data_IF_851164767120
#
_entry.id   IF_851164767120
#
_cell.length_a   1.000
_cell.length_b   1.000
_cell.length_c   1.000
_cell.angle_alpha   90.00
_cell.angle_beta   90.00
_cell.angle_gamma   90.00
#
_symmetry.space_group_name_H-M   'P 1'
#
loop_
_entity.id
_entity.type
_entity.pdbx_description
1 polymer ?
#
# COMPACT_ATOMS: atom_id res chain seq x y z
N UNK A 1 25.31 10.21 6.20
CA UNK A 1 23.62 10.00 6.01
C UNK A 1 23.79 9.02 4.77
N UNK A 2 23.09 7.74 5.61
CA UNK A 2 22.90 6.38 4.82
C UNK A 2 21.64 6.74 3.82
N UNK A 3 21.91 6.12 2.88
CA UNK A 3 20.41 6.40 1.49
C UNK A 3 19.23 5.64 2.44
N UNK A 4 18.26 6.17 2.16
CA UNK A 4 16.78 5.87 2.59
C UNK A 4 16.55 4.00 2.09
N UNK A 5 15.95 3.79 2.55
CA UNK A 5 15.32 2.01 2.10
C UNK A 5 15.04 2.49 1.26
N UNK A 6 14.98 1.06 -0.17
CA UNK A 6 14.68 1.78 -1.07
C UNK A 6 13.32 1.41 -1.48
N UNK A 7 12.44 0.46 -0.19
CA UNK A 7 11.20 0.22 -0.05
C UNK A 7 10.40 1.48 0.51
N UNK A 8 11.09 2.89 0.82
CA UNK A 8 10.70 3.87 1.30
C UNK A 8 10.08 4.47 0.41
N UNK A 9 10.45 4.75 -0.49
CA UNK A 9 9.86 5.20 -2.03
C UNK A 9 8.67 4.75 -2.53
N UNK A 10 8.73 3.28 -2.43
CA UNK A 10 7.47 2.43 -2.91
C UNK A 10 6.18 2.63 -1.70
N UNK A 11 7.26 2.44 -0.59
CA UNK A 11 6.07 2.40 0.34
C UNK A 11 5.15 3.87 -0.05
N UNK A 12 5.55 5.35 -0.10
CA UNK A 12 4.68 6.37 -0.07
C UNK A 12 4.14 6.15 -1.38
N UNK A 13 4.64 5.33 -2.00
CA UNK A 13 3.72 5.36 -3.23
C UNK A 13 2.38 4.73 -2.81
N UNK A 14 2.78 3.95 -2.29
CA UNK A 14 1.22 2.49 -2.17
C UNK A 14 0.42 3.79 -1.50
N UNK A 15 0.48 4.37 -0.40
CA UNK A 15 -0.05 5.39 0.68
C UNK A 15 -1.17 6.19 -0.04
N UNK A 16 0.26 6.94 -0.33
CA UNK A 16 -0.18 7.63 -2.03
C UNK A 16 -1.49 7.48 -2.90
N UNK A 17 -1.51 5.90 -3.08
CA UNK A 17 -2.84 5.73 -3.73
C UNK A 17 -4.18 5.19 -3.20
N UNK A 18 -4.06 4.71 -1.88
CA UNK A 18 -5.16 4.88 -1.08
C UNK A 18 -5.65 6.23 -0.32
N UNK A 19 -4.70 7.10 -0.59
CA UNK A 19 -4.95 8.73 0.13
C UNK A 19 -6.05 8.99 -0.77
N UNK A 20 -6.15 8.38 -1.86
CA UNK A 20 -7.09 9.02 -3.37
C UNK A 20 -8.67 8.38 -3.04
N UNK A 21 -8.62 6.97 -2.54
CA UNK A 21 -9.40 6.67 -2.35
C UNK A 21 -9.99 5.60 -3.27
N UNK A 22 -11.36 4.87 -3.47
CA UNK A 22 -11.48 3.43 -4.32
C UNK A 22 -11.36 4.32 -5.72
N UNK A 23 -9.82 3.93 -6.24
CA UNK A 23 -9.94 4.64 -7.29
C UNK A 23 -9.45 3.52 -8.89
N UNK A 24 -9.90 3.46 -9.51
CA UNK A 24 -9.06 2.71 -10.74
C UNK A 24 -7.79 2.89 -10.97
N UNK A 25 -6.69 3.22 -9.90
CA UNK A 25 -5.11 2.78 -10.05
C UNK A 25 -4.71 1.98 -10.18
N UNK A 26 -3.77 1.47 -10.83
CA UNK A 26 -2.96 0.63 -10.22
C UNK A 26 -1.89 0.38 -9.19
N UNK A 27 -2.82 -0.44 -8.13
CA UNK A 27 -1.32 -0.11 -7.21
C UNK A 27 -0.12 -0.67 -7.35
N UNK A 28 1.15 0.21 -6.82
CA UNK A 28 2.18 0.44 -7.48
C UNK A 28 2.86 -1.40 -7.06
N UNK A 29 3.78 -2.23 -7.77
CA UNK A 29 4.19 -3.02 -7.38
C UNK A 29 5.48 -3.09 -7.17
N UNK A 30 5.95 -3.53 -5.91
CA UNK A 30 7.41 -3.46 -5.74
C UNK A 30 8.43 -4.94 -6.44
N UNK A 31 9.31 -4.19 -6.58
CA UNK A 31 10.10 -5.11 -7.54
C UNK A 31 11.50 -5.11 -6.76
N UNK A 32 11.82 -4.70 -5.59
CA UNK A 32 12.99 -4.27 -5.14
C UNK A 32 13.67 -5.45 -3.98
N UNK A 33 14.64 -5.38 -3.15
CA UNK A 33 15.08 -5.91 -2.68
C UNK A 33 13.99 -6.49 -1.36
N UNK A 34 13.48 -7.77 -0.94
CA UNK A 34 12.54 -7.89 -0.14
C UNK A 34 13.27 -8.81 1.17
N UNK A 35 12.50 -8.71 2.30
CA UNK A 35 13.16 -9.21 3.46
C UNK A 35 11.70 -9.54 4.50
N UNK A 36 11.69 -10.23 5.81
CA UNK A 36 10.40 -9.89 6.24
C UNK A 36 9.59 -9.25 7.21
N UNK A 37 10.57 -7.73 7.03
CA UNK A 37 9.60 -6.62 7.41
C UNK A 37 8.78 -6.02 6.16
N UNK A 38 9.94 -5.81 5.08
CA UNK A 38 9.14 -5.36 3.53
C UNK A 38 7.37 -6.46 3.50
N UNK A 39 8.19 -7.13 3.85
CA UNK A 39 6.67 -8.18 3.68
C UNK A 39 5.33 -8.22 4.31
N UNK A 40 5.76 -7.74 5.50
CA UNK A 40 4.91 -8.36 6.98
C UNK A 40 4.18 -6.59 6.55
N UNK A 41 5.08 -5.44 6.01
CA UNK A 41 4.37 -4.21 5.76
C UNK A 41 3.55 -4.06 4.50
N UNK A 42 3.71 -5.08 3.76
CA UNK A 42 2.78 -5.21 2.06
C UNK A 42 1.83 -6.21 2.65
N UNK A 43 1.82 -6.85 3.44
CA UNK A 43 0.86 -7.89 4.21
C UNK A 43 -0.69 -7.00 5.10
N UNK A 44 -0.01 -6.19 5.55
CA UNK A 44 -1.06 -5.24 6.48
C UNK A 44 -1.75 -3.98 5.97
N UNK A 45 -0.18 -3.72 4.75
CA UNK A 45 -1.22 -2.97 3.67
C UNK A 45 -2.62 -3.20 3.37
N UNK A 46 -2.04 -4.37 2.53
CA UNK A 46 -3.19 -5.07 2.21
C UNK A 46 -4.47 -5.15 2.35
N UNK A 47 -4.64 -5.78 3.84
CA UNK A 47 -5.43 -5.73 5.06
C UNK A 47 -6.19 -4.89 5.32
N UNK A 48 -5.66 -3.64 5.30
CA UNK A 48 -5.86 -2.37 5.73
C UNK A 48 -7.13 -1.62 4.45
N UNK A 49 -6.09 -2.18 3.62
CA UNK A 49 -6.76 -1.81 2.20
C UNK A 49 -7.88 -2.46 1.81
N UNK A 50 -8.11 -3.51 1.99
CA UNK A 50 -9.10 -4.30 2.05
C UNK A 50 -10.77 -4.21 3.05
N UNK A 51 -9.88 -3.69 3.72
CA UNK A 51 -11.37 -3.25 5.26
C UNK A 51 -11.54 -1.85 4.89
N UNK A 52 -10.78 -1.20 4.39
CA UNK A 52 -11.30 0.17 3.95
C UNK A 52 -12.32 0.09 2.28
N UNK A 53 -11.60 -0.63 1.61
CA UNK A 53 -12.55 -0.97 0.33
C UNK A 53 -14.29 -1.92 0.94
N UNK A 54 -14.11 -2.54 1.74
CA UNK A 54 -15.29 -3.00 2.06
C UNK A 54 -16.34 -2.43 2.82
N UNK A 55 -15.83 -1.25 4.05
CA UNK A 55 -16.27 0.08 4.39
C UNK A 55 -16.96 0.85 3.69
N UNK A 56 -16.31 1.24 2.90
CA UNK A 56 -16.81 1.68 1.37
C UNK A 56 -17.87 1.46 0.60
N UNK A 57 -17.47 0.24 -0.07
CA UNK A 57 -19.00 -0.40 -0.65
C UNK A 57 -19.83 -0.44 0.24
N UNK A 58 -20.06 -0.99 1.69
CA UNK A 58 -21.08 -1.18 2.19
C UNK A 58 -21.90 0.84 2.67
N UNK A 59 -21.11 1.62 2.77
CA UNK A 59 -21.66 2.90 2.82
C UNK A 59 -22.00 3.54 1.22
N UNK A 60 -21.72 2.83 -0.29
CA UNK A 60 -22.51 3.45 -1.18
C UNK A 60 -23.47 2.72 -1.78
N UNK A 61 -24.13 1.47 -0.98
CA UNK A 61 -24.99 0.59 -1.15
C UNK A 61 -26.59 0.98 -0.28
#
# INVERSE_FOLDING_TARGET
MSPPHPFFTHLVAILSCYELGPSSTPVPKYNGPHDWQTEAIERSLASIAKRMYSAEDELAS
#
